data_IF_862480207234
#
_entry.id   IF_862480207234
#
_cell.length_a   1.000
_cell.length_b   1.000
_cell.length_c   1.000
_cell.angle_alpha   90.00
_cell.angle_beta   90.00
_cell.angle_gamma   90.00
#
_symmetry.space_group_name_H-M   'P 1'
#
loop_
_entity.id
_entity.type
_entity.pdbx_description
1 polymer ?
#
# COMPACT_ATOMS: atom_id res chain seq x y z
N UNK A 1 -17.96 28.13 23.30
CA UNK A 1 -16.23 28.10 22.15
C UNK A 1 -15.39 27.89 23.46
N UNK A 2 -14.45 27.05 23.60
CA UNK A 2 -13.27 26.95 24.04
C UNK A 2 -12.47 27.30 24.12
N UNK A 3 -11.66 27.86 25.21
CA UNK A 3 -10.26 28.94 24.92
C UNK A 3 -9.08 28.00 24.48
N UNK A 4 -7.98 28.52 24.02
CA UNK A 4 -6.93 28.09 24.19
C UNK A 4 -5.89 27.97 25.45
N UNK A 5 -5.65 26.92 25.76
CA UNK A 5 -4.38 27.33 27.23
C UNK A 5 -2.74 27.39 26.89
N UNK A 6 -2.64 28.41 26.68
CA UNK A 6 -0.87 29.15 26.66
C UNK A 6 0.12 28.51 27.38
N UNK A 7 1.67 28.40 26.83
CA UNK A 7 2.80 27.82 28.23
C UNK A 7 3.09 29.17 28.83
N UNK A 8 2.62 30.58 28.09
CA UNK A 8 3.96 31.64 29.00
C UNK A 8 3.33 31.70 30.42
N UNK A 9 2.60 31.46 31.19
CA UNK A 9 2.09 31.59 32.65
C UNK A 9 1.47 33.15 32.64
N UNK A 10 1.55 33.35 33.68
CA UNK A 10 -0.19 34.66 33.76
C UNK A 10 1.03 36.03 32.63
N UNK A 11 0.51 36.32 31.28
CA UNK A 11 0.62 37.28 30.94
C UNK A 11 0.36 38.34 31.52
N UNK A 12 1.63 39.93 31.86
CA UNK A 12 1.54 40.85 32.10
C UNK A 12 0.87 42.13 30.94
N UNK A 13 1.49 42.35 30.10
CA UNK A 13 2.04 42.87 29.25
C UNK A 13 1.23 42.62 28.20
N UNK A 14 1.71 42.42 26.91
CA UNK A 14 1.13 42.07 25.65
C UNK A 14 0.81 40.61 25.54
N UNK A 15 -0.76 40.64 25.20
CA UNK A 15 -1.41 38.87 25.09
C UNK A 15 -0.76 38.36 23.54
N UNK A 16 -0.44 39.48 23.03
CA UNK A 16 -0.61 39.20 21.09
C UNK A 16 1.07 38.36 21.23
N UNK A 17 1.70 39.53 21.87
CA UNK A 17 3.05 39.07 21.69
C UNK A 17 3.76 37.60 22.23
N UNK A 18 2.87 37.59 23.43
CA UNK A 18 3.14 36.58 24.10
C UNK A 18 2.41 34.88 23.49
N UNK A 19 1.84 35.26 23.28
CA UNK A 19 0.91 33.99 22.02
C UNK A 19 2.07 33.99 20.45
N UNK A 20 2.43 35.16 20.07
CA UNK A 20 3.08 34.92 18.86
C UNK A 20 4.69 34.46 19.09
N UNK A 21 5.13 33.66 20.29
CA UNK A 21 6.37 33.28 20.67
C UNK A 21 6.28 31.79 21.73
N UNK A 22 4.80 31.19 21.86
CA UNK A 22 4.06 30.20 21.80
C UNK A 22 4.12 29.26 21.29
N UNK A 23 4.14 28.00 21.07
CA UNK A 23 4.09 26.56 19.92
C UNK A 23 2.93 27.20 19.11
N UNK A 24 1.95 27.27 19.33
CA UNK A 24 1.20 27.68 18.87
C UNK A 24 1.23 28.18 17.66
N UNK A 25 1.96 29.40 17.66
CA UNK A 25 2.52 30.05 16.16
C UNK A 25 3.77 29.94 15.78
N UNK A 26 4.34 28.27 15.67
CA UNK A 26 5.31 28.21 15.23
C UNK A 26 5.29 28.54 13.86
N UNK A 27 6.61 28.44 13.60
CA UNK A 27 7.10 28.51 11.77
C UNK A 27 6.65 26.74 11.72
N UNK A 28 5.61 26.60 10.34
CA UNK A 28 5.46 25.20 9.94
C UNK A 28 6.35 24.90 8.65
N UNK A 29 7.47 23.79 8.60
CA UNK A 29 7.87 23.64 7.03
C UNK A 29 6.72 22.47 6.45
N UNK A 30 6.32 22.44 5.24
CA UNK A 30 6.11 21.32 4.41
C UNK A 30 7.23 20.58 4.06
N UNK A 31 6.85 19.03 4.33
CA UNK A 31 7.76 18.20 3.75
C UNK A 31 7.51 18.13 2.56
N UNK A 32 8.39 18.40 1.23
CA UNK A 32 8.39 18.15 0.19
C UNK A 32 8.66 17.19 -0.52
N UNK A 33 7.75 16.84 -1.54
CA UNK A 33 7.84 15.54 -2.46
C UNK A 33 8.89 15.30 -2.84
N UNK A 34 9.73 15.85 -3.61
CA UNK A 34 10.91 16.14 -4.10
C UNK A 34 12.26 16.89 -3.71
N UNK A 35 13.67 16.44 -4.02
CA UNK A 35 14.85 16.87 -3.25
C UNK A 35 15.59 16.59 -2.01
N UNK A 36 15.77 17.62 -1.31
CA UNK A 36 16.14 17.09 0.02
C UNK A 36 15.28 17.07 0.88
N UNK A 37 15.61 15.97 1.43
CA UNK A 37 14.30 15.65 2.85
C UNK A 37 13.35 14.98 2.26
N UNK A 38 13.46 14.74 1.03
CA UNK A 38 12.13 14.22 0.47
C UNK A 38 11.89 12.86 0.51
N UNK A 39 13.23 12.07 1.23
CA UNK A 39 12.94 10.68 0.60
C UNK A 39 11.86 10.14 2.22
N UNK A 40 11.19 9.49 2.01
CA UNK A 40 10.01 8.52 2.68
C UNK A 40 10.89 7.21 2.71
N UNK A 41 10.85 6.34 3.86
CA UNK A 41 11.10 4.92 3.93
C UNK A 41 9.69 4.04 3.36
N UNK A 42 8.54 4.54 3.43
CA UNK A 42 7.46 4.07 3.30
C UNK A 42 6.49 4.72 2.47
N UNK A 43 5.92 4.66 1.02
CA UNK A 43 5.15 5.69 0.59
C UNK A 43 3.51 5.34 1.41
N UNK A 44 2.99 6.17 0.71
CA UNK A 44 1.43 6.37 1.45
C UNK A 44 0.17 5.21 1.24
N UNK A 45 0.58 5.26 0.18
CA UNK A 45 0.13 3.24 -0.65
C UNK A 45 1.20 2.86 -0.29
N UNK A 46 1.40 1.99 0.73
CA UNK A 46 2.58 0.46 0.17
C UNK A 46 1.98 -0.12 -0.66
N UNK A 47 2.13 -0.36 -1.76
CA UNK A 47 1.72 -1.44 -2.66
C UNK A 47 1.67 -3.27 -2.19
N UNK A 48 0.47 -2.98 -1.57
CA UNK A 48 0.34 -4.93 -1.10
C UNK A 48 -0.52 -5.12 -2.41
N UNK A 49 -0.95 -4.36 -3.40
CA UNK A 49 -1.44 -5.28 -4.40
C UNK A 49 -0.99 -5.15 -5.72
N UNK A 50 -0.75 -6.40 -6.12
CA UNK A 50 0.10 -6.24 -7.61
C UNK A 50 1.20 -7.26 -7.84
N UNK A 51 0.87 -8.56 -6.99
CA UNK A 51 1.22 -9.71 -7.83
C UNK A 51 0.33 -10.14 -9.29
N UNK A 52 0.66 -9.41 -10.14
CA UNK A 52 0.17 -10.05 -11.41
C UNK A 52 -0.79 -10.74 -11.83
N UNK A 53 -1.86 -11.22 -11.01
CA UNK A 53 -2.03 -12.88 -11.64
C UNK A 53 -2.57 -13.05 -12.89
N UNK A 54 -1.68 -13.13 -13.70
CA UNK A 54 -1.68 -13.07 -15.66
C UNK A 54 -2.45 -14.87 -15.37
N UNK A 55 -2.95 -15.21 -14.84
CA UNK A 55 -3.65 -16.39 -15.02
C UNK A 55 -4.98 -16.32 -16.06
N UNK A 56 -4.58 -16.00 -17.04
CA UNK A 56 -5.61 -15.94 -17.99
C UNK A 56 -5.68 -16.95 -19.11
N UNK A 57 -6.53 -17.63 -18.09
CA UNK A 57 -7.04 -18.95 -18.86
C UNK A 57 -7.49 -18.78 -20.14
N UNK A 58 -6.76 -19.81 -21.28
CA UNK A 58 -7.45 -19.70 -22.72
C UNK A 58 -8.79 -20.61 -22.91
N UNK A 59 -9.76 -19.29 -22.77
CA UNK A 59 -11.09 -19.70 -23.00
C UNK A 59 -11.58 -19.89 -24.50
N UNK A 60 -10.52 -20.22 -25.41
CA UNK A 60 -11.16 -20.50 -26.59
C UNK A 60 -10.49 -21.79 -27.51
N UNK A 61 -9.75 -22.89 -26.66
CA UNK A 61 -9.89 -24.34 -26.71
C UNK A 61 -10.69 -25.70 -26.87
N UNK A 62 -12.11 -25.10 -26.13
CA UNK A 62 -13.05 -26.05 -25.95
C UNK A 62 -14.05 -26.18 -26.16
N UNK A 63 -14.41 -25.50 -27.69
CA UNK A 63 -15.93 -25.83 -28.00
C UNK A 63 -15.72 -25.93 -29.56
N UNK A 64 -14.96 -26.09 -29.92
CA UNK A 64 -15.28 -26.77 -31.42
C UNK A 64 -15.52 -28.65 -31.76
N UNK A 65 -16.56 -29.12 -31.95
CA UNK A 65 -17.06 -30.34 -32.61
C UNK A 65 -15.91 -31.19 -32.92
N UNK A 66 -16.60 -32.34 -32.20
CA UNK A 66 -16.71 -33.70 -33.03
C UNK A 66 -16.16 -33.67 -34.07
N UNK A 67 -15.39 -34.93 -34.72
CA UNK A 67 -15.60 -36.39 -34.91
C UNK A 67 -14.27 -36.90 -35.10
N UNK A 68 -14.33 -37.95 -34.82
CA UNK A 68 -13.64 -39.54 -35.19
C UNK A 68 -12.21 -39.46 -35.45
N UNK A 69 -11.76 -40.34 -34.45
CA UNK A 69 -11.01 -41.83 -34.92
C UNK A 69 -10.24 -41.70 -33.32
N UNK A 70 -10.33 -43.53 -33.34
CA UNK A 70 -9.66 -44.44 -32.58
C UNK A 70 -8.66 -44.26 -31.37
N UNK A 71 -8.96 -45.67 -30.75
CA UNK A 71 -7.93 -46.14 -29.99
C UNK A 71 -7.62 -45.96 -28.54
N UNK A 72 -8.63 -47.03 -28.09
CA UNK A 72 -8.15 -47.29 -26.78
C UNK A 72 -7.03 -47.59 -25.84
N UNK A 73 -6.58 -47.56 -24.42
CA UNK A 73 -5.97 -48.33 -23.99
C UNK A 73 -6.24 -47.47 -22.11
N UNK A 74 -6.58 -48.70 -21.68
CA UNK A 74 -7.14 -47.91 -19.99
C UNK A 74 -5.47 -48.48 -19.22
N UNK A 75 -5.58 -47.26 -18.38
CA UNK A 75 -4.97 -47.69 -16.89
C UNK A 75 -3.51 -48.45 -16.74
N UNK A 76 -2.37 -47.18 -16.09
CA UNK A 76 -1.59 -48.13 -14.92
C UNK A 76 -0.95 -46.98 -14.41
N UNK A 77 -1.43 -46.54 -13.05
CA UNK A 77 -0.81 -47.43 -11.64
C UNK A 77 0.39 -46.21 -11.47
N UNK A 78 0.39 -45.69 -10.16
CA UNK A 78 1.09 -45.71 -9.07
C UNK A 78 1.91 -44.61 -9.06
N UNK A 79 1.89 -43.73 -7.74
CA UNK A 79 3.09 -43.23 -6.49
C UNK A 79 3.97 -43.53 -6.85
N UNK A 80 5.13 -42.17 -6.99
CA UNK A 80 6.08 -42.18 -5.85
C UNK A 80 6.63 -40.96 -5.91
N UNK A 81 6.45 -39.81 -4.42
CA UNK A 81 7.23 -39.30 -3.90
C UNK A 81 7.63 -38.09 -4.03
N UNK A 82 7.23 -37.02 -3.79
CA UNK A 82 8.09 -35.30 -2.96
C UNK A 82 10.07 -36.01 -3.06
N UNK A 83 10.34 -34.61 -3.00
CA UNK A 83 10.14 -33.52 -2.04
C UNK A 83 10.37 -31.77 -2.29
N UNK A 84 9.89 -30.96 -2.11
CA UNK A 84 10.14 -30.36 -0.80
C UNK A 84 11.67 -29.28 -0.88
N UNK A 85 11.58 -28.15 -1.75
CA UNK A 85 12.38 -27.29 -1.02
C UNK A 85 12.11 -26.16 -2.00
#
# INVERSE_FOLDING_TARGET
MSGYQHKKGKIKNNAIEALLHDPLFKTRIEVNVKGKGSYRRKAKHNNKAGWEASGKANFTTGLLVSKEALGAIPQARACTSYPAW
#
